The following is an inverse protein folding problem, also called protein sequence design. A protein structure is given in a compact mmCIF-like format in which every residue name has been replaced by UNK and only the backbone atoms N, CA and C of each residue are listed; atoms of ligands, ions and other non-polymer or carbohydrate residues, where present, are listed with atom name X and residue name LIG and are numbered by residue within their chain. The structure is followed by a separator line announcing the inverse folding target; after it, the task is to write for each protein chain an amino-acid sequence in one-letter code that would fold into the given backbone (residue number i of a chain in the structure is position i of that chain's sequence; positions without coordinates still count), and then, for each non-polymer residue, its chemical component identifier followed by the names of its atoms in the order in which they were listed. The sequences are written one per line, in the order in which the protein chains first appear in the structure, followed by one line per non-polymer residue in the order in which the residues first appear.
data_IF_660111545873
#
_entry.id   IF_660111545873
#
_cell.length_a   1.000
_cell.length_b   1.000
_cell.length_c   1.000
_cell.angle_alpha   90.00
_cell.angle_beta   90.00
_cell.angle_gamma   90.00
#
_symmetry.space_group_name_H-M   'P 1'
#
loop_
_entity.id
_entity.type
_entity.pdbx_description
1 polymer ?
#
# COMPACT_ATOMS: atom_id res chain seq x y z
N UNK A 1 31.24 5.73 -30.97
CA UNK A 1 30.38 4.70 -29.98
C UNK A 1 30.33 5.34 -28.49
N UNK A 2 29.90 6.55 -28.10
CA UNK A 2 30.33 6.70 -26.85
C UNK A 2 28.74 8.24 -26.36
N UNK A 3 27.86 8.42 -27.96
CA UNK A 3 27.04 9.64 -27.11
C UNK A 3 25.58 9.37 -27.10
N UNK A 4 25.07 7.91 -26.58
CA UNK A 4 24.16 7.69 -26.20
C UNK A 4 23.63 7.35 -25.30
N UNK A 5 24.94 6.92 -24.42
CA UNK A 5 24.62 6.71 -22.81
C UNK A 5 24.80 8.08 -22.32
N UNK A 6 25.31 8.56 -22.42
CA UNK A 6 25.53 10.23 -21.81
C UNK A 6 24.22 10.99 -22.31
N UNK A 7 23.69 10.99 -23.29
CA UNK A 7 21.89 11.40 -23.79
C UNK A 7 20.80 10.93 -22.86
N UNK A 8 20.69 9.94 -22.94
CA UNK A 8 19.89 8.96 -21.77
C UNK A 8 20.08 9.51 -20.62
N UNK A 9 21.35 9.26 -20.04
CA UNK A 9 21.51 10.15 -18.50
C UNK A 9 20.81 11.49 -18.11
N UNK A 10 21.72 11.95 -19.27
CA UNK A 10 20.99 13.52 -19.23
C UNK A 10 19.57 13.91 -19.68
N UNK A 11 18.73 13.12 -20.08
CA UNK A 11 17.39 13.03 -20.59
C UNK A 11 16.85 13.05 -18.98
N UNK A 12 17.38 11.72 -18.17
CA UNK A 12 16.74 11.31 -17.04
C UNK A 12 16.92 12.38 -15.77
N UNK A 13 18.14 12.98 -16.05
CA UNK A 13 18.16 13.97 -14.96
C UNK A 13 17.59 15.48 -15.69
N UNK A 14 17.59 15.65 -16.44
CA UNK A 14 16.02 16.61 -16.60
C UNK A 14 14.99 16.24 -16.84
N UNK A 15 14.47 15.34 -17.33
CA UNK A 15 12.92 14.55 -15.94
C UNK A 15 12.95 14.77 -14.45
N UNK A 16 13.99 14.08 -14.20
CA UNK A 16 14.22 14.63 -12.23
C UNK A 16 14.25 15.89 -12.34
N UNK A 17 15.25 16.78 -12.82
CA UNK A 17 14.95 18.30 -12.26
C UNK A 17 13.89 19.20 -12.87
N UNK A 18 13.38 19.02 -14.04
CA UNK A 18 11.48 19.02 -14.63
C UNK A 18 10.52 18.75 -13.43
N UNK A 19 10.70 17.43 -12.34
CA UNK A 19 9.85 17.20 -11.51
C UNK A 19 10.50 17.27 -10.13
N UNK A 20 11.50 18.02 -9.84
CA UNK A 20 12.10 18.97 -8.91
C UNK A 20 11.68 20.19 -8.60
N UNK A 21 12.05 20.63 -9.76
CA UNK A 21 11.51 21.78 -9.87
C UNK A 21 9.23 22.16 -9.83
N UNK A 22 8.83 20.93 -9.98
CA UNK A 22 7.27 21.25 -9.60
C UNK A 22 7.07 21.49 -8.47
N UNK A 23 6.32 22.57 -8.33
CA UNK A 23 6.30 24.00 -7.23
C UNK A 23 6.78 23.54 -5.64
N UNK A 24 7.34 24.67 -5.39
CA UNK A 24 7.44 24.82 -3.66
C UNK A 24 6.02 24.12 -2.84
N UNK A 25 6.38 23.30 -2.21
CA UNK A 25 5.59 23.06 -1.03
C UNK A 25 4.94 24.00 -0.20
N UNK A 26 4.17 25.01 -0.70
CA UNK A 26 2.97 25.66 -0.02
C UNK A 26 3.06 25.37 1.33
N UNK A 27 3.29 25.81 2.15
CA UNK A 27 3.55 25.48 3.73
C UNK A 27 1.72 25.15 4.01
N UNK A 28 1.98 23.84 4.48
CA UNK A 28 0.96 23.38 5.34
C UNK A 28 -0.59 23.83 4.70
N UNK A 29 -1.09 23.32 3.07
CA UNK A 29 -2.33 24.41 2.52
C UNK A 29 -3.37 23.43 2.92
N UNK A 30 -4.28 23.60 4.50
CA UNK A 30 -5.28 23.58 4.77
C UNK A 30 -6.11 22.87 3.68
N UNK A 31 -6.31 21.37 3.43
CA UNK A 31 -7.15 20.82 2.07
C UNK A 31 -7.96 21.68 1.54
N UNK A 32 -8.48 22.45 0.91
CA UNK A 32 -8.91 23.12 0.19
C UNK A 32 -9.71 21.93 -0.78
N UNK A 33 -10.94 21.38 -0.14
CA UNK A 33 -11.78 20.20 -1.17
C UNK A 33 -11.74 20.61 -2.59
N UNK A 34 -10.62 20.27 -3.49
CA UNK A 34 -10.93 20.03 -4.71
C UNK A 34 -11.90 19.85 -5.23
N UNK A 35 -12.84 20.57 -6.22
CA UNK A 35 -13.98 20.70 -6.93
C UNK A 35 -14.64 19.32 -7.43
N UNK A 36 -15.60 19.05 -7.41
CA UNK A 36 -15.99 17.40 -7.59
C UNK A 36 -16.23 18.06 -9.18
N UNK A 37 -15.43 16.62 -9.90
CA UNK A 37 -15.90 17.06 -11.43
C UNK A 37 -16.37 16.42 -11.85
N UNK A 38 -17.10 16.31 -13.14
CA UNK A 38 -17.43 15.30 -14.04
C UNK A 38 -16.49 14.67 -14.60
N UNK A 39 -16.56 13.29 -14.72
CA UNK A 39 -15.68 12.37 -15.13
C UNK A 39 -15.32 12.69 -16.63
N UNK A 40 -13.54 12.87 -16.67
CA UNK A 40 -13.39 13.05 -17.90
C UNK A 40 -13.70 12.49 -18.94
N UNK A 41 -13.89 13.05 -20.58
CA UNK A 41 -13.93 12.16 -21.41
C UNK A 41 -13.18 11.10 -21.72
N UNK A 42 -13.51 10.03 -22.14
CA UNK A 42 -12.69 9.17 -22.35
C UNK A 42 -12.38 9.10 -23.58
N UNK A 43 -10.94 9.05 -23.97
CA UNK A 43 -10.38 9.17 -25.16
C UNK A 43 -11.17 7.91 -26.06
N UNK A 44 -12.05 7.78 -26.76
CA UNK A 44 -12.10 6.90 -28.11
C UNK A 44 -12.11 7.33 -29.44
N UNK A 45 -11.82 6.38 -29.98
CA UNK A 45 -11.41 6.05 -31.57
C UNK A 45 -12.25 6.57 -32.20
N UNK A 46 -12.23 6.92 -33.28
CA UNK A 46 -13.00 6.92 -34.51
C UNK A 46 -14.10 6.04 -34.78
N UNK A 47 -15.48 5.92 -35.29
CA UNK A 47 -16.61 5.16 -35.32
C UNK A 47 -16.60 3.79 -36.21
N UNK A 48 -14.93 3.97 -36.43
CA UNK A 48 -14.70 3.00 -37.76
C UNK A 48 -13.61 2.23 -37.22
N UNK A 49 -12.66 2.13 -35.87
CA UNK A 49 -11.49 2.12 -35.60
C UNK A 49 -11.10 0.57 -35.57
N UNK A 50 -10.45 -0.36 -35.90
CA UNK A 50 -10.18 -1.39 -36.11
C UNK A 50 -9.16 -2.29 -34.00
N UNK A 51 -9.81 -2.86 -33.77
CA UNK A 51 -9.49 -3.62 -32.52
C UNK A 51 -8.08 -3.30 -31.94
N UNK A 52 -6.77 -3.60 -32.89
CA UNK A 52 -6.01 -3.00 -32.48
C UNK A 52 -5.77 -1.11 -31.99
N UNK A 53 -6.54 -0.08 -32.90
CA UNK A 53 -6.46 1.06 -32.89
C UNK A 53 -7.11 1.42 -31.42
N UNK A 54 -8.00 0.38 -30.83
CA UNK A 54 -8.45 0.17 -29.39
C UNK A 54 -7.42 0.52 -28.11
N UNK A 55 -6.26 -0.20 -28.51
CA UNK A 55 -5.41 -0.07 -27.31
C UNK A 55 -4.61 1.09 -27.71
N UNK A 56 -4.26 1.78 -28.39
CA UNK A 56 -4.02 3.22 -28.66
C UNK A 56 -4.42 4.38 -28.28
N UNK A 57 -5.63 3.79 -28.31
CA UNK A 57 -6.71 4.97 -27.58
C UNK A 57 -7.54 5.12 -26.35
N UNK A 58 -6.47 4.35 -25.77
CA UNK A 58 -7.05 3.79 -24.25
C UNK A 58 -6.31 4.99 -23.26
N UNK A 59 -6.64 4.61 -21.97
CA UNK A 59 -5.88 5.39 -20.98
C UNK A 59 -4.51 4.55 -20.79
N UNK A 60 -4.47 3.60 -21.13
CA UNK A 60 -2.90 2.19 -20.84
C UNK A 60 -1.86 3.10 -21.32
N UNK A 61 -0.39 2.89 -20.85
CA UNK A 61 0.53 3.42 -21.58
C UNK A 61 0.96 2.82 -22.76
N UNK A 62 0.53 4.09 -23.42
CA UNK A 62 0.85 3.68 -24.95
C UNK A 62 2.46 3.97 -25.34
N UNK A 63 3.12 4.90 -25.03
CA UNK A 63 4.93 5.17 -25.03
C UNK A 63 5.40 4.30 -24.09
N UNK A 64 7.05 3.96 -24.72
CA UNK A 64 8.07 4.06 -23.71
C UNK A 64 8.06 4.83 -23.16
N UNK A 65 8.33 6.19 -22.84
CA UNK A 65 8.49 7.64 -22.24
C UNK A 65 7.43 7.13 -20.99
N UNK A 66 6.40 6.76 -21.15
CA UNK A 66 5.35 7.23 -20.18
C UNK A 66 5.83 6.22 -19.67
N UNK A 67 6.26 4.47 -19.68
CA UNK A 67 6.81 3.62 -18.65
C UNK A 67 7.70 3.75 -18.16
N UNK A 68 8.50 4.28 -18.75
CA UNK A 68 10.10 4.47 -18.13
C UNK A 68 10.02 5.77 -16.96
N UNK A 69 8.91 7.53 -17.27
CA UNK A 69 9.02 8.11 -16.50
C UNK A 69 8.20 7.72 -15.06
N UNK A 70 7.57 6.89 -15.37
CA UNK A 70 6.80 5.81 -14.35
C UNK A 70 7.83 4.94 -13.37
N UNK A 71 8.72 4.22 -14.26
CA UNK A 71 9.66 3.49 -13.13
C UNK A 71 10.90 4.47 -12.71
N UNK A 72 10.98 5.64 -13.19
CA UNK A 72 12.24 6.81 -12.65
C UNK A 72 11.67 7.37 -11.36
N UNK A 73 9.80 7.21 -11.48
CA UNK A 73 9.23 8.22 -10.10
C UNK A 73 9.02 6.38 -8.99
N UNK A 74 9.35 5.40 -9.42
CA UNK A 74 9.11 4.53 -8.51
C UNK A 74 10.94 4.42 -7.76
N UNK A 75 11.69 4.83 -8.40
CA UNK A 75 13.38 4.72 -7.62
C UNK A 75 13.80 5.79 -7.42
N UNK A 76 12.54 6.80 -7.26
CA UNK A 76 13.56 7.84 -7.21
C UNK A 76 14.69 8.64 -6.01
N UNK A 77 14.14 7.47 -5.05
CA UNK A 77 15.11 7.93 -3.47
C UNK A 77 16.01 6.85 -3.87
N UNK A 78 15.86 5.85 -4.58
CA UNK A 78 17.49 5.05 -5.36
C UNK A 78 18.47 6.15 -5.76
N UNK A 79 17.84 6.64 -6.81
CA UNK A 79 18.50 7.70 -7.44
C UNK A 79 18.92 8.94 -6.63
N UNK A 80 18.35 9.20 -6.23
CA UNK A 80 18.53 10.48 -5.29
C UNK A 80 20.05 9.98 -4.13
N UNK A 81 19.64 8.55 -3.82
CA UNK A 81 20.58 8.27 -2.73
C UNK A 81 22.62 7.98 -3.76
N UNK A 82 22.04 7.35 -4.98
CA UNK A 82 23.20 6.94 -5.98
C UNK A 82 23.94 8.51 -6.01
N UNK A 83 23.02 9.61 -6.33
CA UNK A 83 23.44 10.87 -6.62
C UNK A 83 24.89 11.60 -5.06
N UNK A 84 24.28 10.89 -3.89
CA UNK A 84 25.19 11.46 -2.57
C UNK A 84 26.11 10.60 -2.39
N UNK A 85 26.42 9.52 -2.75
CA UNK A 85 27.44 9.31 -2.35
C UNK A 85 28.84 9.80 -2.65
N UNK A 86 29.98 9.74 -2.26
CA UNK A 86 31.38 10.47 -2.18
C UNK A 86 32.22 9.74 -3.54
N UNK A 87 32.70 10.24 -4.56
CA UNK A 87 33.02 9.15 -5.49
C UNK A 87 34.51 7.98 -4.93
N UNK A 88 34.82 8.10 -3.49
CA UNK A 88 35.86 6.91 -2.56
C UNK A 88 35.40 6.10 -2.32
N UNK A 89 34.25 5.80 -2.23
CA UNK A 89 33.28 4.79 -1.33
C UNK A 89 33.21 3.60 -1.82
N UNK A 90 33.70 2.25 -1.86
CA UNK A 90 33.24 1.36 -3.11
C UNK A 90 31.71 1.33 -3.00
N UNK A 91 31.61 1.26 -4.04
CA UNK A 91 29.99 0.88 -4.57
C UNK A 91 29.76 -0.23 -3.64
N UNK A 92 28.35 0.27 -2.38
CA UNK A 92 27.58 -0.73 -2.00
C UNK A 92 26.54 -1.83 -2.98
N UNK A 93 27.38 -2.76 -3.40
CA UNK A 93 26.52 -3.92 -4.61
C UNK A 93 24.85 -4.19 -3.71
N UNK A 94 24.49 -3.25 -3.01
CA UNK A 94 23.32 -3.94 -2.45
C UNK A 94 21.92 -3.09 -3.31
N UNK A 95 21.82 -4.02 -3.78
CA UNK A 95 20.22 -2.66 -4.83
C UNK A 95 18.85 -2.88 -3.93
N UNK A 96 19.01 -2.56 -2.85
CA UNK A 96 17.71 -2.23 -2.08
C UNK A 96 17.03 -1.08 -2.52
N UNK A 97 16.13 -1.13 -3.06
CA UNK A 97 15.21 -0.06 -3.66
C UNK A 97 14.22 0.35 -2.39
N UNK A 98 13.19 0.98 -2.91
CA UNK A 98 12.20 1.39 -2.26
C UNK A 98 10.87 0.15 -2.04
N UNK A 99 10.38 0.21 -0.99
CA UNK A 99 9.35 -0.45 -0.76
C UNK A 99 7.71 -0.32 -1.10
N UNK A 100 7.09 -1.06 -2.48
CA UNK A 100 6.20 -0.75 -3.00
C UNK A 100 5.23 -1.89 -2.66
N UNK A 101 4.51 -1.71 -1.62
CA UNK A 101 2.97 -2.15 -1.52
C UNK A 101 1.76 -1.96 -1.87
N UNK A 102 1.04 -2.61 -2.53
CA UNK A 102 -0.46 -2.11 -2.95
C UNK A 102 -1.52 -3.16 -2.29
N UNK A 103 -2.66 -2.27 -1.96
CA UNK A 103 -3.59 -3.11 -1.35
C UNK A 103 -4.92 -2.66 -2.02
N UNK A 104 -5.65 -3.77 -1.74
CA UNK A 104 -6.77 -4.01 -2.92
C UNK A 104 -7.95 -4.06 -1.98
N UNK A 105 -8.91 -3.53 -1.41
CA UNK A 105 -9.66 -3.57 -0.24
C UNK A 105 -11.07 -3.52 -1.66
N UNK A 106 -11.69 -4.94 -1.96
CA UNK A 106 -13.02 -5.06 -2.63
C UNK A 106 -14.14 -4.72 -1.88
N UNK A 107 -15.68 -4.67 -2.64
CA UNK A 107 -16.31 -4.65 -2.52
C UNK A 107 -17.56 -5.68 -2.00
N UNK A 108 -18.60 -5.09 -1.04
CA UNK A 108 -19.09 -6.39 -0.86
C UNK A 108 -19.59 -7.85 -1.16
N UNK A 109 -19.37 -8.64 -0.36
CA UNK A 109 -19.30 -9.76 -1.26
C UNK A 109 -18.60 -9.82 -2.48
N UNK A 110 -17.66 -9.34 -2.81
CA UNK A 110 -16.58 -9.57 -3.73
C UNK A 110 -15.72 -10.11 -3.41
N UNK A 111 -14.99 -10.70 -4.33
CA UNK A 111 -13.91 -11.71 -3.79
C UNK A 111 -13.36 -11.64 -6.00
N UNK A 112 -11.70 -12.17 -5.10
CA UNK A 112 -11.10 -12.48 -6.78
C UNK A 112 -10.98 -13.91 -7.51
N UNK A 113 -11.31 -14.92 -6.77
CA UNK A 113 -11.64 -15.86 -6.91
C UNK A 113 -13.20 -16.03 -7.26
N UNK A 114 -13.52 -16.36 -8.96
CA UNK A 114 -15.37 -16.46 -8.75
C UNK A 114 -16.10 -16.62 -7.88
N UNK A 115 -16.88 -15.62 -7.54
CA UNK A 115 -17.94 -15.88 -6.47
C UNK A 115 -18.53 -17.38 -5.88
N UNK A 116 -18.19 -17.84 -5.14
CA UNK A 116 -18.33 -18.69 -4.44
C UNK A 116 -20.04 -19.66 -4.80
N UNK A 117 -20.20 -20.64 -5.73
CA UNK A 117 -21.29 -21.15 -6.09
C UNK A 117 -22.98 -21.21 -5.57
N UNK A 118 -22.27 -21.00 -4.19
CA UNK A 118 -23.43 -21.53 -3.29
C UNK A 118 -24.40 -20.36 -2.84
N UNK A 119 -24.23 -18.99 -3.41
CA UNK A 119 -25.65 -18.27 -3.41
C UNK A 119 -25.90 -18.30 -5.35
N UNK A 120 -27.74 -18.20 -5.60
CA UNK A 120 -27.94 -18.12 -6.66
C UNK A 120 -27.97 -17.02 -7.10
N UNK A 121 -27.31 -15.83 -6.44
CA UNK A 121 -26.70 -14.52 -7.78
C UNK A 121 -25.59 -15.17 -8.91
N UNK A 122 -26.02 -14.99 -10.03
CA UNK A 122 -25.07 -14.99 -10.95
C UNK A 122 -23.62 -14.73 -10.89
N UNK A 123 -22.19 -15.17 -10.72
CA UNK A 123 -21.41 -14.91 -10.34
C UNK A 123 -21.09 -13.33 -10.79
N UNK A 124 -20.87 -12.57 -9.62
CA UNK A 124 -20.31 -11.35 -10.43
C UNK A 124 -18.77 -11.26 -11.05
N UNK A 125 -19.21 -10.63 -12.03
CA UNK A 125 -18.31 -10.04 -12.57
C UNK A 125 -17.03 -9.48 -11.80
N UNK A 126 -15.65 -10.12 -12.60
CA UNK A 126 -14.45 -9.45 -11.75
C UNK A 126 -14.30 -7.76 -11.22
N UNK A 127 -14.48 -7.29 -10.11
CA UNK A 127 -14.43 -6.04 -9.84
C UNK A 127 -13.52 -5.16 -10.55
N UNK A 128 -13.50 -3.88 -10.77
CA UNK A 128 -12.43 -3.29 -11.15
C UNK A 128 -11.20 -2.83 -9.67
N UNK A 129 -11.49 -3.42 -8.54
CA UNK A 129 -10.34 -3.87 -7.31
C UNK A 129 -9.48 -5.32 -7.94
N UNK A 130 -10.33 -6.28 -8.38
CA UNK A 130 -9.52 -7.03 -8.50
C UNK A 130 -9.07 -7.10 -10.17
N UNK A 131 -9.62 -6.50 -11.03
CA UNK A 131 -8.80 -6.32 -12.13
C UNK A 131 -7.65 -5.57 -12.27
N UNK A 132 -7.36 -4.89 -10.92
CA UNK A 132 -6.38 -3.51 -10.90
C UNK A 132 -5.31 -4.57 -10.08
N UNK A 133 -6.12 -5.53 -8.98
CA UNK A 133 -5.26 -6.52 -8.19
C UNK A 133 -4.35 -7.57 -9.66
N UNK A 134 -4.99 -8.02 -10.43
CA UNK A 134 -4.26 -8.67 -11.47
C UNK A 134 -3.19 -8.21 -12.44
N UNK A 135 -3.66 -6.78 -12.19
CA UNK A 135 -2.55 -6.25 -12.83
C UNK A 135 -1.14 -5.45 -12.62
N UNK A 136 -0.72 -5.21 -11.40
CA UNK A 136 -0.35 -5.32 -10.15
C UNK A 136 0.04 -6.59 -9.72
N UNK A 137 -0.40 -7.76 -9.62
CA UNK A 137 0.46 -9.31 -9.28
C UNK A 137 1.45 -9.48 -9.96
N UNK A 138 2.35 -9.56 -9.69
CA UNK A 138 3.59 -10.04 -10.96
C UNK A 138 3.71 -11.63 -10.38
N UNK A 139 3.47 -12.00 -9.43
CA UNK A 139 3.46 -13.46 -8.74
C UNK A 139 3.44 -14.30 -9.76
N UNK A 140 4.06 -15.40 -9.84
CA UNK A 140 4.19 -16.68 -10.60
C UNK A 140 4.61 -16.39 -12.26
N UNK A 141 4.93 -14.99 -12.44
CA UNK A 141 5.64 -14.63 -13.97
C UNK A 141 6.85 -15.03 -14.16
N UNK A 142 7.33 -16.01 -14.70
CA UNK A 142 8.65 -16.79 -14.77
C UNK A 142 9.68 -16.78 -13.51
N UNK A 143 10.90 -17.22 -13.54
CA UNK A 143 11.87 -17.05 -12.49
C UNK A 143 12.10 -15.92 -11.46
N UNK A 144 11.12 -15.07 -11.40
CA UNK A 144 11.20 -13.81 -10.68
C UNK A 144 10.49 -13.86 -9.52
N UNK A 145 11.23 -13.14 -8.12
CA UNK A 145 10.28 -12.91 -6.78
C UNK A 145 9.76 -11.54 -7.35
N UNK A 146 8.93 -10.52 -7.04
CA UNK A 146 8.29 -9.44 -6.64
C UNK A 146 8.77 -8.86 -5.49
N UNK A 147 9.14 -9.57 -4.49
CA UNK A 147 8.89 -9.62 -3.11
C UNK A 147 10.51 -9.28 -2.97
N UNK A 148 11.21 -9.84 -3.77
CA UNK A 148 13.04 -9.76 -3.76
C UNK A 148 13.63 -8.68 -4.25
N UNK A 149 12.14 -7.88 -5.24
CA UNK A 149 12.50 -6.48 -5.77
C UNK A 149 11.72 -5.69 -4.63
N UNK A 150 11.48 -5.89 -3.86
CA UNK A 150 10.61 -4.96 -3.07
C UNK A 150 9.17 -4.52 -3.11
N UNK A 151 8.44 -5.29 -4.21
CA UNK A 151 6.87 -5.32 -4.92
C UNK A 151 6.00 -6.23 -4.18
N UNK A 152 5.13 -5.63 -3.20
CA UNK A 152 4.25 -6.61 -2.66
C UNK A 152 2.82 -6.14 -3.08
N UNK A 153 1.82 -6.93 -3.21
CA UNK A 153 0.51 -7.03 -3.65
C UNK A 153 -0.31 -7.51 -3.27
N UNK A 154 -1.95 -6.77 -2.28
CA UNK A 154 -2.39 -8.19 -1.44
C UNK A 154 -3.77 -7.48 -1.64
N UNK A 155 -4.56 -8.79 -2.24
CA UNK A 155 -5.88 -8.61 -2.24
C UNK A 155 -6.64 -8.91 -1.12
N UNK A 156 -8.18 -7.90 -0.72
CA UNK A 156 -8.48 -8.16 0.78
C UNK A 156 -9.97 -8.51 0.39
N UNK A 157 -10.63 -9.40 0.55
CA UNK A 157 -12.10 -9.80 -0.30
C UNK A 157 -13.05 -8.52 0.30
N UNK A 158 -13.78 -8.52 -0.25
CA UNK A 158 -14.95 -7.39 0.46
C UNK A 158 -15.48 -8.25 1.61
N UNK A 159 -16.67 -7.74 2.69
CA UNK A 159 -17.07 -8.04 3.73
C UNK A 159 -18.09 -8.82 3.37
N UNK A 160 -18.81 -10.28 3.49
CA UNK A 160 -19.76 -11.24 3.26
C UNK A 160 -18.98 -12.52 2.58
N UNK A 161 -18.21 -11.65 1.72
CA UNK A 161 -17.49 -12.86 0.83
C UNK A 161 -16.22 -13.79 1.69
N UNK A 162 -16.22 -15.14 1.17
CA UNK A 162 -15.04 -15.80 1.99
C UNK A 162 -13.96 -15.00 1.89
N UNK A 163 -12.99 -14.96 3.25
CA UNK A 163 -11.93 -15.13 3.44
C UNK A 163 -11.05 -15.85 4.60
N UNK A 164 -10.50 -16.97 4.30
CA UNK A 164 -10.23 -18.04 4.90
C UNK A 164 -9.11 -18.20 5.68
N UNK A 165 -7.87 -16.97 5.26
CA UNK A 165 -7.05 -16.00 5.99
C UNK A 165 -7.40 -15.51 7.19
N UNK A 166 -8.78 -14.93 7.64
CA UNK A 166 -8.95 -14.38 8.88
C UNK A 166 -9.88 -14.98 9.34
N UNK A 167 -10.50 -16.26 8.96
CA UNK A 167 -11.22 -17.42 9.05
C UNK A 167 -12.79 -17.58 8.97
N UNK A 168 -12.89 -16.41 7.53
CA UNK A 168 -14.01 -16.69 7.11
C UNK A 168 -13.87 -17.91 6.36
N UNK A 169 -14.59 -19.30 6.28
CA UNK A 169 -14.63 -20.10 5.38
C UNK A 169 -16.02 -20.13 3.79
N UNK A 170 -17.23 -19.14 4.31
CA UNK A 170 -17.81 -19.18 3.39
C UNK A 170 -18.43 -17.63 4.06
N UNK A 171 -19.33 -17.49 2.84
CA UNK A 171 -20.15 -16.29 2.46
C UNK A 171 -20.99 -16.26 3.69
N UNK A 172 -21.21 -14.73 3.65
CA UNK A 172 -21.90 -14.24 5.58
C UNK A 172 -22.55 -13.17 5.21
N UNK A 173 -23.90 -13.80 5.56
CA UNK A 173 -25.28 -12.76 5.19
C UNK A 173 -24.83 -11.24 6.10
N UNK A 174 -24.11 -11.83 7.48
CA UNK A 174 -23.70 -10.78 8.91
C UNK A 174 -22.90 -9.32 8.04
N UNK A 175 -21.85 -10.51 7.16
CA UNK A 175 -21.03 -9.75 6.75
C UNK A 175 -21.22 -8.87 5.45
N UNK A 176 -22.50 -9.47 4.78
CA UNK A 176 -23.09 -8.73 3.41
C UNK A 176 -23.70 -7.66 4.23
N UNK A 177 -24.91 -8.06 5.40
CA UNK A 177 -25.84 -6.70 5.63
C UNK A 177 -25.04 -5.58 6.66
N UNK A 178 -24.26 -6.34 7.20
CA UNK A 178 -23.33 -5.38 9.03
C UNK A 178 -21.93 -4.99 8.76
N UNK A 179 -21.27 -5.58 7.47
CA UNK A 179 -20.19 -5.50 7.54
C UNK A 179 -19.46 -6.31 8.71
N UNK A 180 -20.03 -7.35 8.94
CA UNK A 180 -19.03 -8.26 9.90
C UNK A 180 -17.84 -8.47 9.07
N UNK A 181 -16.97 -8.53 10.13
CA UNK A 181 -15.33 -9.01 9.60
C UNK A 181 -14.80 -7.27 9.00
N UNK A 182 -15.60 -6.28 8.90
CA UNK A 182 -14.56 -5.25 8.25
C UNK A 182 -13.19 -4.67 9.39
N UNK A 183 -13.54 -5.23 10.31
CA UNK A 183 -12.11 -4.84 11.35
C UNK A 183 -10.75 -6.16 11.15
N UNK A 184 -11.66 -7.06 10.99
CA UNK A 184 -10.09 -7.96 10.47
C UNK A 184 -9.26 -7.62 9.29
N UNK A 185 -10.52 -7.59 8.18
CA UNK A 185 -10.22 -6.90 6.88
C UNK A 185 -8.99 -5.80 7.28
N UNK A 186 -9.53 -4.82 7.87
CA UNK A 186 -7.97 -4.31 8.02
C UNK A 186 -7.20 -4.34 8.49
N UNK A 187 -6.96 -5.06 10.08
CA UNK A 187 -5.98 -5.88 10.97
C UNK A 187 -4.74 -6.54 9.65
N UNK A 188 -5.81 -7.13 9.09
CA UNK A 188 -4.83 -8.36 7.92
C UNK A 188 -4.03 -7.45 7.17
N UNK A 189 -4.63 -6.13 6.49
CA UNK A 189 -3.96 -5.37 5.48
C UNK A 189 -2.63 -4.63 6.44
N UNK A 190 -3.21 -4.02 7.61
CA UNK A 190 -1.70 -3.78 8.58
C UNK A 190 -1.11 -4.75 8.60
N UNK A 191 -1.40 -6.08 9.15
CA UNK A 191 -0.19 -6.76 9.61
C UNK A 191 0.32 -7.34 8.08
N UNK A 192 -0.10 -7.41 6.96
CA UNK A 192 0.54 -7.86 5.52
C UNK A 192 1.64 -6.64 5.20
N UNK A 193 1.00 -5.48 5.95
CA UNK A 193 2.28 -4.32 5.09
C UNK A 193 3.30 -4.24 6.36
N UNK A 194 3.44 -4.74 7.31
CA UNK A 194 4.59 -4.85 8.49
C UNK A 194 5.10 -6.26 7.76
N UNK A 195 4.61 -7.66 7.67
CA UNK A 195 5.18 -8.78 7.26
C UNK A 195 5.71 -8.40 5.94
N UNK A 196 5.26 -7.44 5.02
CA UNK A 196 6.39 -6.68 3.92
C UNK A 196 7.48 -6.68 4.32
N UNK A 197 7.98 -5.80 5.78
CA UNK A 197 8.75 -4.97 5.99
C UNK A 197 9.92 -6.10 6.41
N UNK A 198 8.96 -7.09 7.43
CA UNK A 198 9.77 -8.40 7.70
C UNK A 198 10.35 -8.82 6.65
N UNK A 199 9.64 -9.58 5.34
CA UNK A 199 10.34 -9.97 4.31
C UNK A 199 11.72 -9.25 3.69
N UNK A 200 11.50 -7.96 3.62
CA UNK A 200 12.42 -7.24 2.88
C UNK A 200 13.68 -7.14 3.56
N UNK A 201 13.42 -6.90 5.23
CA UNK A 201 14.58 -7.00 6.42
C UNK A 201 15.02 -8.67 6.16
N UNK A 202 14.42 -9.61 6.46
CA UNK A 202 14.77 -11.24 6.78
C UNK A 202 15.34 -12.24 5.61
N UNK A 203 13.96 -11.46 4.43
CA UNK A 203 13.88 -12.87 3.52
C UNK A 203 13.15 -14.01 3.72
N UNK A 204 12.60 -13.60 5.24
CA UNK A 204 11.66 -14.84 5.56
C UNK A 204 9.87 -14.32 5.66
N UNK A 205 9.43 -15.29 4.58
CA UNK A 205 8.04 -14.79 4.68
C UNK A 205 7.17 -15.48 5.92
N UNK A 206 6.33 -14.54 6.98
CA UNK A 206 5.72 -14.68 7.91
C UNK A 206 4.19 -15.70 7.13
N UNK A 207 3.94 -16.74 7.52
CA UNK A 207 3.03 -17.35 6.99
C UNK A 207 1.08 -16.81 7.83
N UNK A 208 0.81 -16.72 7.14
CA UNK A 208 -1.01 -16.53 7.31
C UNK A 208 -1.89 -16.82 8.43
N UNK A 209 -1.13 -18.00 8.80
CA UNK A 209 -1.77 -18.80 10.28
C UNK A 209 -1.12 -17.82 11.64
N UNK A 210 -0.06 -17.59 11.16
CA UNK A 210 0.91 -16.82 12.14
C UNK A 210 0.74 -15.51 12.53
N UNK A 211 -0.07 -14.79 11.11
CA UNK A 211 -0.85 -13.65 11.26
C UNK A 211 -2.56 -13.28 12.09
N UNK A 212 -2.88 -15.01 12.18
CA UNK A 212 -4.04 -14.72 12.99
C UNK A 212 -4.22 -14.67 14.36
N UNK A 213 -3.07 -15.04 14.96
CA UNK A 213 -2.42 -14.71 16.16
C UNK A 213 -2.39 -13.12 16.36
N UNK A 214 -1.84 -12.60 15.88
CA UNK A 214 -1.55 -10.79 16.28
C UNK A 214 -2.82 -10.51 15.74
N UNK A 215 -3.79 -10.88 14.61
CA UNK A 215 -5.41 -10.14 13.91
C UNK A 215 -6.33 -10.29 15.41
N UNK A 216 -6.19 -11.52 16.21
CA UNK A 216 -7.01 -11.61 17.10
C UNK A 216 -6.68 -10.34 18.74
N UNK A 217 -5.40 -10.58 18.51
CA UNK A 217 -4.68 -9.35 19.82
C UNK A 217 -5.45 -8.06 19.37
N UNK A 218 -5.29 -7.47 17.77
CA UNK A 218 -5.94 -6.24 17.40
C UNK A 218 -6.82 -5.87 17.14
N UNK A 219 -8.10 -6.93 17.40
CA UNK A 219 -9.66 -7.33 17.62
C UNK A 219 -10.25 -6.18 18.91
N UNK A 220 -11.19 -5.56 18.57
CA UNK A 220 -11.69 -4.79 19.45
C UNK A 220 -13.09 -5.58 20.41
N UNK A 221 -12.93 -5.48 21.89
CA UNK A 221 -13.90 -6.62 22.35
C UNK A 221 -14.91 -5.41 23.01
N UNK A 222 -15.93 -5.22 22.29
CA UNK A 222 -17.06 -4.47 22.91
C UNK A 222 -17.58 -4.98 24.18
N UNK A 223 -17.53 -4.20 25.26
CA UNK A 223 -17.84 -2.43 25.08
C UNK A 223 -17.02 -1.77 25.27
N UNK A 224 -15.67 -1.92 25.89
CA UNK A 224 -14.56 -1.06 26.13
C UNK A 224 -14.11 -0.58 24.93
N UNK A 225 -14.76 -0.50 23.54
CA UNK A 225 -14.23 -0.63 22.64
C UNK A 225 -13.28 1.05 21.92
N UNK A 226 -14.14 2.19 22.51
CA UNK A 226 -13.11 3.32 21.91
C UNK A 226 -11.68 3.65 22.60
N UNK A 227 -11.43 3.50 23.91
CA UNK A 227 -9.89 3.31 24.54
C UNK A 227 -8.97 2.30 24.28
N UNK A 228 -9.52 1.54 24.09
CA UNK A 228 -8.63 -0.13 23.97
C UNK A 228 -8.24 -0.21 22.16
N UNK A 229 -8.98 0.18 21.62
CA UNK A 229 -8.66 0.26 20.15
C UNK A 229 -7.41 0.53 19.41
N UNK A 230 -6.83 1.83 20.01
CA UNK A 230 -5.38 2.41 19.04
C UNK A 230 -4.24 1.03 20.21
N UNK A 231 -4.69 1.35 21.14
CA UNK A 231 -3.56 0.21 22.32
C UNK A 231 -3.42 -1.01 21.85
N UNK A 232 -4.34 -1.57 21.88
CA UNK A 232 -4.41 -3.40 21.11
C UNK A 232 -3.70 -3.72 20.01
N UNK A 233 -4.21 -2.60 19.32
CA UNK A 233 -3.27 -2.78 17.75
C UNK A 233 -1.65 -1.73 17.90
N UNK A 234 -1.90 -1.04 18.46
CA UNK A 234 -0.07 -0.84 18.72
C UNK A 234 0.60 -1.91 19.09
N UNK A 235 0.24 -2.45 20.55
CA UNK A 235 0.93 -3.57 21.32
C UNK A 235 1.05 -5.03 20.32
N UNK A 236 0.27 -4.92 20.16
CA UNK A 236 -0.01 -6.37 18.89
C UNK A 236 0.63 -6.54 17.87
N UNK A 237 0.95 -5.21 17.47
CA UNK A 237 2.35 -4.81 16.07
C UNK A 237 3.17 -4.40 17.04
N UNK A 238 3.61 -4.12 18.44
CA UNK A 238 5.02 -4.07 18.75
C UNK A 238 5.44 -5.40 19.47
N UNK A 239 4.82 -6.89 19.13
CA UNK A 239 4.65 -8.10 19.89
C UNK A 239 5.20 -8.36 18.42
N UNK A 240 4.41 -8.57 17.37
CA UNK A 240 4.78 -8.87 16.38
C UNK A 240 6.01 -8.67 15.22
N UNK A 241 6.65 -7.48 15.81
CA UNK A 241 7.81 -6.56 15.45
C UNK A 241 8.85 -7.30 16.10
N UNK A 242 9.09 -7.06 17.57
CA UNK A 242 9.74 -7.81 18.57
C UNK A 242 9.86 -9.51 17.98
N UNK A 243 9.14 -10.24 17.59
CA UNK A 243 9.49 -11.37 17.23
C UNK A 243 9.73 -11.79 15.86
N UNK A 244 9.54 -10.73 15.15
CA UNK A 244 9.87 -11.72 13.41
C UNK A 244 11.05 -10.19 13.43
N UNK A 245 11.28 -9.32 14.00
CA UNK A 245 12.29 -8.31 12.99
C UNK A 245 13.31 -8.48 14.45
N UNK A 246 13.25 -9.32 15.63
CA UNK A 246 13.88 -8.65 16.78
C UNK A 246 13.59 -7.60 17.52
N UNK A 247 13.84 -7.51 19.06
CA UNK A 247 13.37 -6.33 20.02
C UNK A 247 14.03 -4.76 19.35
N UNK A 248 13.23 -4.52 18.10
CA UNK A 248 13.55 -3.10 18.21
C UNK A 248 11.83 -2.40 18.02
N UNK A 249 11.94 -0.95 18.91
CA UNK A 249 12.04 0.11 18.15
C UNK A 249 11.74 0.97 19.25
N UNK A 250 10.60 0.76 20.53
CA UNK A 250 10.11 1.65 21.45
C UNK A 250 10.49 1.99 22.81
N UNK A 251 11.85 1.61 22.80
CA UNK A 251 12.67 1.84 23.89
C UNK A 251 14.51 2.28 23.86
N UNK A 252 14.66 3.92 24.06
CA UNK A 252 15.24 4.22 24.27
C UNK A 252 15.96 4.29 25.80
N UNK A 253 17.21 4.00 26.01
CA UNK A 253 18.78 3.56 25.46
C UNK A 253 18.70 2.96 25.69
N UNK A 254 19.69 2.33 24.53
CA UNK A 254 20.63 0.26 24.36
C UNK A 254 20.22 -0.75 24.10
N UNK A 255 21.31 -1.26 23.52
CA UNK A 255 21.29 -2.65 22.44
C UNK A 255 20.70 -3.27 21.28
N UNK A 256 21.68 -4.17 20.84
CA UNK A 256 22.17 -4.49 19.56
C UNK A 256 21.07 -4.69 17.73
N UNK A 257 19.93 -4.88 18.68
CA UNK A 257 19.04 -5.17 17.67
C UNK A 257 18.66 -4.26 16.57
N UNK A 258 18.77 -2.41 16.89
CA UNK A 258 19.17 -1.35 15.66
C UNK A 258 20.30 -1.57 14.68
N UNK A 259 21.71 -2.44 14.87
CA UNK A 259 22.16 -2.75 13.66
C UNK A 259 21.85 -3.52 12.64
N UNK A 260 20.65 -4.42 12.84
CA UNK A 260 20.52 -5.01 12.16
C UNK A 260 19.36 -4.17 11.29
N UNK A 261 18.22 -3.60 11.75
CA UNK A 261 17.77 -2.69 11.26
C UNK A 261 18.14 -1.40 10.69
N UNK A 262 18.98 -1.00 11.54
CA UNK A 262 20.06 0.19 11.03
C UNK A 262 20.79 -0.32 9.27
N UNK A 263 21.11 -1.39 9.31
CA UNK A 263 21.82 -2.39 7.97
C UNK A 263 20.62 -2.05 7.06
N UNK A 264 19.40 -2.36 7.97
CA UNK A 264 18.45 -2.52 6.83
C UNK A 264 17.57 -1.25 6.53
N UNK A 265 17.73 -0.05 6.86
CA UNK A 265 16.98 1.07 7.14
C UNK A 265 18.50 1.54 5.83
N UNK A 266 19.43 1.42 5.98
CA UNK A 266 20.66 1.39 4.70
C UNK A 266 20.08 1.11 3.40
N UNK A 267 19.33 -0.34 3.43
CA UNK A 267 18.65 -0.70 2.68
C UNK A 267 17.41 -0.34 2.10
N UNK A 268 16.61 -0.21 2.86
CA UNK A 268 15.24 0.57 2.84
C UNK A 268 14.58 2.18 2.60
N UNK A 269 15.31 2.70 1.63
CA UNK A 269 14.96 3.77 1.45
C UNK A 269 13.57 4.83 1.92
N UNK A 270 12.67 3.92 1.13
CA UNK A 270 11.10 4.10 1.64
C UNK A 270 9.96 3.20 1.65
N UNK A 271 9.30 3.36 2.14
CA UNK A 271 7.78 2.86 2.17
C UNK A 271 6.71 3.54 1.00
N UNK A 272 6.34 2.83 -0.04
CA UNK A 272 4.64 3.40 -0.71
C UNK A 272 3.77 2.65 -0.87
N UNK A 273 2.77 3.20 -0.19
CA UNK A 273 1.59 2.14 -0.37
C UNK A 273 0.77 3.11 -1.59
N UNK A 274 0.40 1.80 -2.16
CA UNK A 274 -1.06 2.20 -3.28
C UNK A 274 -1.99 1.59 -2.76
N UNK A 275 -2.89 2.09 -2.21
CA UNK A 275 -4.20 1.79 -1.94
C UNK A 275 -5.54 1.70 -2.52
N UNK A 276 -6.44 1.26 -3.12
CA UNK A 276 -7.07 1.31 -3.56
C UNK A 276 -8.88 0.44 -3.23
N UNK A 277 -9.68 1.12 -3.20
CA UNK A 277 -11.10 0.54 -2.48
C UNK A 277 -12.49 0.92 -3.50
N UNK A 278 -13.13 -0.30 -3.42
CA UNK A 278 -14.61 -0.37 -3.87
C UNK A 278 -15.42 -0.20 -2.78
N UNK A 279 -16.69 0.64 -2.70
CA UNK A 279 -18.02 0.29 -1.68
C UNK A 279 -17.72 0.34 -0.86
N UNK A 280 -17.53 -0.93 0.10
CA UNK A 280 -17.36 -0.86 1.57
C UNK A 280 -16.21 -1.10 1.78
N UNK A 281 -15.32 -1.70 0.03
CA UNK A 281 -13.81 -1.82 0.18
C UNK A 281 -13.12 -0.41 0.70
N UNK A 282 -13.57 0.76 -0.29
CA UNK A 282 -13.26 1.70 -0.25
C UNK A 282 -13.13 2.19 1.18
N UNK A 283 -14.47 2.52 2.15
CA UNK A 283 -14.57 2.46 3.68
C UNK A 283 -13.08 1.84 4.22
N UNK A 284 -13.14 0.63 4.04
CA UNK A 284 -12.09 -0.11 5.18
C UNK A 284 -11.05 0.48 4.42
N UNK A 285 -10.15 1.04 3.25
CA UNK A 285 -9.14 1.36 2.90
C UNK A 285 -9.32 3.17 3.88
N UNK A 286 -10.35 3.47 3.65
CA UNK A 286 -9.90 4.84 4.40
C UNK A 286 -9.68 4.49 5.78
N UNK A 287 -10.45 3.47 6.76
CA UNK A 287 -9.90 3.33 7.80
C UNK A 287 -8.56 2.48 7.98
N UNK A 288 -7.86 1.89 7.05
CA UNK A 288 -6.63 1.43 6.98
C UNK A 288 -6.14 2.62 7.10
N UNK A 289 -6.39 3.87 5.98
CA UNK A 289 -5.46 4.72 6.40
C UNK A 289 -5.41 4.99 7.95
N UNK A 290 -6.52 5.38 8.64
CA UNK A 290 -6.30 5.84 9.83
C UNK A 290 -5.80 5.00 10.45
N UNK A 291 -5.85 3.73 10.40
CA UNK A 291 -5.37 2.70 11.69
C UNK A 291 -3.56 2.71 11.17
N UNK A 292 -3.09 2.79 10.08
CA UNK A 292 -1.95 3.49 10.13
C UNK A 292 -1.18 4.09 10.72
N UNK A 293 -1.99 5.49 10.61
CA UNK A 293 -1.51 6.38 11.01
C UNK A 293 -1.35 6.55 12.61
N UNK A 294 -2.29 5.61 13.37
CA UNK A 294 -2.27 5.30 14.55
C UNK A 294 -1.01 4.56 15.46
N UNK A 295 -0.41 3.65 14.25
CA UNK A 295 0.73 2.73 14.59
C UNK A 295 2.18 3.46 13.95
N UNK A 296 2.10 5.03 13.48
CA UNK A 296 3.24 5.61 13.09
C UNK A 296 3.68 6.41 14.44
N UNK A 297 4.99 5.98 14.17
CA UNK A 297 5.83 6.99 15.01
C UNK A 297 5.72 8.18 15.88
N UNK A 298 5.31 8.17 16.88
CA UNK A 298 5.24 9.57 17.84
C UNK A 298 6.32 10.56 17.45
N UNK A 299 7.61 10.05 17.79
CA UNK A 299 8.77 11.16 17.97
C UNK A 299 9.41 11.32 16.47
N UNK A 300 9.30 12.66 15.75
CA UNK A 300 9.95 13.05 14.88
C UNK A 300 11.90 12.40 14.67
N UNK A 301 12.09 12.18 13.49
CA UNK A 301 13.68 11.69 13.70
C UNK A 301 14.19 12.22 14.58
N UNK A 302 15.02 11.52 15.53
CA UNK A 302 16.04 11.48 16.16
C UNK A 302 17.09 12.38 15.89
N UNK A 303 17.50 14.37 16.30
CA UNK A 303 18.18 14.78 15.97
C UNK A 303 18.99 14.96 15.68
N UNK A 304 19.86 13.92 15.65
CA UNK A 304 21.48 13.38 15.66
C UNK A 304 21.66 12.81 13.96
N UNK A 305 20.67 12.41 13.56
CA UNK A 305 20.65 12.05 11.87
C UNK A 305 20.69 13.45 11.51
N UNK A 306 20.49 14.00 11.53
CA UNK A 306 20.74 15.58 11.05
C UNK A 306 21.93 16.21 11.45
N UNK A 307 22.58 15.24 12.41
CA UNK A 307 24.26 15.53 12.53
C UNK A 307 24.98 14.58 12.19
N UNK A 308 24.92 13.79 11.38
CA UNK A 308 25.40 12.53 10.82
C UNK A 308 25.19 12.83 8.92
N UNK A 309 24.07 13.21 9.23
CA UNK A 309 23.76 13.08 7.62
C UNK A 309 24.55 14.64 6.90
N UNK A 310 25.31 14.98 5.71
CA UNK A 310 25.91 15.69 5.36
C UNK A 310 25.25 17.25 5.13
N UNK A 311 26.06 18.04 5.78
CA UNK A 311 25.29 19.76 5.35
C UNK A 311 24.71 19.42 3.69
N UNK A 312 23.43 20.32 3.88
CA UNK A 312 22.56 19.83 2.68
C UNK A 312 21.42 18.53 2.51
N UNK A 313 21.41 17.78 3.22
CA UNK A 313 20.84 16.51 3.16
C UNK A 313 19.40 16.95 3.76
N UNK A 314 18.47 16.96 2.45
CA UNK A 314 17.14 17.35 3.24
C UNK A 314 16.40 15.66 3.70
N UNK A 315 16.63 15.84 5.20
CA UNK A 315 16.00 14.66 5.80
C UNK A 315 14.48 14.60 5.50
N UNK A 316 13.68 13.30 5.16
CA UNK A 316 12.45 13.51 5.07
C UNK A 316 11.64 14.05 6.18
N UNK A 317 11.23 14.59 6.07
CA UNK A 317 10.30 15.41 7.14
C UNK A 317 8.94 15.48 7.35
N UNK A 318 8.46 13.40 7.71
CA UNK A 318 7.26 12.99 7.18
C UNK A 318 7.30 11.89 8.69
N UNK A 319 6.05 11.30 7.67
CA UNK A 319 5.28 10.41 9.19
C UNK A 319 6.73 9.07 8.63
N UNK A 320 6.87 8.30 9.97
CA UNK A 320 7.89 7.43 9.65
C UNK A 320 6.99 5.98 10.41
N UNK A 321 7.56 4.78 10.12
CA UNK A 321 6.92 3.79 10.75
C UNK A 321 8.19 2.93 10.68
N UNK A 322 8.12 2.09 12.02
CA UNK A 322 9.91 1.57 12.17
C UNK A 322 10.70 2.29 12.23
N UNK A 323 10.78 3.77 11.70
CA UNK A 323 11.99 4.44 11.41
C UNK A 323 12.37 4.45 10.21
N UNK A 324 11.46 3.71 9.24
CA UNK A 324 11.53 3.97 7.75
C UNK A 324 10.50 4.84 7.18
N UNK A 325 11.02 6.20 6.31
CA UNK A 325 10.10 6.79 5.74
C UNK A 325 8.80 6.17 4.99
N UNK A 326 7.36 6.47 5.05
CA UNK A 326 6.20 6.20 4.94
C UNK A 326 4.91 6.63 4.08
N UNK A 327 4.89 6.45 3.35
CA UNK A 327 3.95 7.04 2.60
C UNK A 327 2.95 6.97 1.82
N UNK A 328 1.21 6.99 1.68
CA UNK A 328 0.11 6.46 0.78
C UNK A 328 0.44 7.06 -0.50
N UNK A 329 0.92 6.90 -1.37
CA UNK A 329 1.62 7.70 -2.77
C UNK A 329 0.23 7.38 -3.66
N UNK A 330 -0.91 6.47 -3.39
CA UNK A 330 -2.15 6.71 -4.16
C UNK A 330 -2.96 6.28 -3.07
N UNK A 331 -4.33 6.64 -3.09
CA UNK A 331 -5.10 6.09 -2.53
C UNK A 331 -6.55 6.20 -3.55
N UNK A 332 -6.62 5.22 -3.92
CA UNK A 332 -7.82 5.03 -5.65
C UNK A 332 -9.38 4.51 -4.96
N UNK A 333 -10.46 5.53 -4.92
CA UNK A 333 -11.38 5.11 -3.83
C UNK A 333 -12.49 5.07 -5.16
N UNK A 334 -13.10 3.98 -5.24
CA UNK A 334 -14.41 3.89 -6.13
C UNK A 334 -15.54 3.84 -5.38
N UNK A 335 -16.67 4.88 -5.32
CA UNK A 335 -17.96 5.09 -4.69
C UNK A 335 -18.02 3.93 -3.27
N UNK A 336 -17.52 5.18 -2.43
CA UNK A 336 -17.96 4.91 -1.29
C UNK A 336 -18.72 4.80 -0.36
N UNK A 337 -19.35 3.69 0.40
CA UNK A 337 -20.45 3.31 1.10
C UNK A 337 -20.19 3.11 2.55
N UNK A 338 -20.40 3.72 3.77
CA UNK A 338 -19.86 3.35 4.72
C UNK A 338 -21.18 2.57 5.77
N UNK A 339 -21.95 2.59 5.12
CA UNK A 339 -23.62 2.49 5.78
C UNK A 339 -23.83 0.87 6.00
N UNK A 340 -24.60 0.27 7.09
CA UNK A 340 -24.50 -0.78 7.12
C UNK A 340 -26.29 -0.97 7.41
N UNK A 341 -26.88 -2.28 7.49
CA UNK A 341 -27.91 -2.49 7.38
C UNK A 341 -29.05 -3.40 6.26
N UNK A 342 -29.92 -3.23 6.65
CA UNK A 342 -31.05 -3.74 5.35
C UNK A 342 -31.60 -2.61 4.94
N UNK A 343 -31.45 -2.49 3.29
CA UNK A 343 -31.79 -1.68 2.62
C UNK A 343 -33.33 -1.56 2.91
N UNK A 344 -33.87 -0.60 3.33
CA UNK A 344 -35.69 -0.45 3.53
C UNK A 344 -36.30 -1.22 2.47
N UNK A 345 -36.74 -2.64 3.06
CA UNK A 345 -37.31 -3.38 1.78
C UNK A 345 -38.89 -3.29 2.25
N UNK A 346 -39.19 -2.32 1.17
CA UNK A 346 -40.79 -2.57 1.57
C UNK A 346 -41.34 -3.96 2.00
N UNK A 347 -41.88 -3.54 3.29
CA UNK A 347 -42.87 -5.09 3.64
C UNK A 347 -43.88 -4.71 2.58
N UNK A 348 -43.78 -6.30 1.57
CA UNK A 348 -44.99 -6.67 0.97
C UNK A 348 -46.26 -6.47 1.98
N UNK A 349 -47.42 -5.63 2.34
CA UNK A 349 -48.66 -5.49 3.37
C UNK A 349 -49.27 -6.67 2.59
N UNK A 350 -49.01 -6.99 3.92
CA UNK A 350 -50.15 -8.54 4.47
C UNK A 350 -51.75 -8.05 3.87
N UNK A 351 -52.52 -8.86 3.32
CA UNK A 351 -53.86 -8.36 3.43
C UNK A 351 -54.47 -7.12 3.05
#
# INVERSE_FOLDING_TARGET
MSDTSDSTLNTVKALIDAFKTGAKPSATSVSTAEAAWVPPPFPVPAKDAKQDELKEHGRLPSTKTLTEGNYARQRLEDLARGQSQQPDEKPVTDCAGSLHISLFFDGTCCNEQDADEVYGSPKPALTNIGRLYHAANWQGKGNFSPADDGYFSYYVPGCGARFPQIGEDDYSLDGELFANGGEDRINQALLKTFSSIVYAVTHTSVEDSALGVYRQKMATNWPFSMITKGFNRKNAINEFCDIYLGKVVTQWPLQPTREYIHRAQKRIPKIKLFVYGYCRGAATARAFACGLEALLDKTPMPLNAAHTAPEGSVLPSGPTLLGIPVSIDFLGLMDSVSSVGVPHSRFPGKS
#
